data_IF_884407291562
#
_entry.id   IF_884407291562
#
_cell.length_a   1.000
_cell.length_b   1.000
_cell.length_c   1.000
_cell.angle_alpha   90.00
_cell.angle_beta   90.00
_cell.angle_gamma   90.00
#
_symmetry.space_group_name_H-M   'P 1'
#
loop_
_entity.id
_entity.type
_entity.pdbx_description
1 polymer ?
#
# COMPACT_ATOMS: atom_id res chain seq x y z
N UNK A 1 -6.84 6.63 -14.39
CA UNK A 1 -6.34 5.65 -14.25
C UNK A 1 -6.26 5.10 -13.05
N UNK A 2 -7.30 4.45 -12.58
CA UNK A 2 -7.29 3.32 -10.80
C UNK A 2 -6.64 2.59 -11.00
N UNK A 3 -6.00 2.53 -9.81
CA UNK A 3 -5.34 1.22 -10.18
C UNK A 3 -5.95 0.59 -8.79
N UNK A 4 -6.00 -1.33 -9.06
CA UNK A 4 -6.45 -2.06 -8.24
C UNK A 4 -5.22 -2.44 -7.11
N UNK A 5 -5.44 -2.04 -5.67
CA UNK A 5 -4.71 -2.63 -4.54
C UNK A 5 -4.79 -4.43 -4.39
N UNK A 6 -3.76 -5.33 -4.47
CA UNK A 6 -4.13 -6.25 -4.06
C UNK A 6 -3.08 -6.77 -3.14
N UNK A 7 -3.48 -7.48 -2.07
CA UNK A 7 -2.58 -7.93 -0.98
C UNK A 7 -1.94 -9.23 -1.49
N UNK A 8 -0.25 -9.32 -1.06
CA UNK A 8 -0.09 -10.71 -1.24
C UNK A 8 -0.14 -11.39 0.35
N UNK A 9 -0.30 -13.04 -0.01
CA UNK A 9 -0.97 -13.17 1.58
C UNK A 9 -0.18 -13.11 2.82
N UNK A 10 0.88 -12.96 3.00
CA UNK A 10 1.68 -12.25 4.17
C UNK A 10 1.27 -11.22 4.26
N UNK A 11 1.50 -10.10 3.33
CA UNK A 11 0.49 -8.85 3.68
C UNK A 11 -0.81 -8.77 4.04
N UNK A 12 -1.48 -9.69 3.61
CA UNK A 12 -3.37 -10.01 4.15
C UNK A 12 -3.36 -10.35 5.52
N UNK A 13 -1.94 -11.59 6.05
CA UNK A 13 -2.57 -12.23 7.13
C UNK A 13 -1.66 -11.00 8.32
N UNK A 14 -0.82 -9.98 7.81
CA UNK A 14 -0.23 -8.87 8.86
C UNK A 14 -1.65 -7.95 8.57
N UNK A 15 -1.99 -7.82 8.09
CA UNK A 15 -3.58 -6.47 7.40
C UNK A 15 -4.30 -6.65 8.82
N UNK A 16 -4.80 -8.27 8.39
CA UNK A 16 -5.91 -8.76 9.52
C UNK A 16 -5.64 -9.17 11.01
N UNK A 17 -4.65 -8.60 11.10
CA UNK A 17 -4.20 -8.84 12.80
C UNK A 17 -3.35 -7.16 13.45
N UNK A 18 -4.25 -6.02 12.27
CA UNK A 18 -3.80 -4.88 12.68
C UNK A 18 -4.99 -5.00 13.53
N UNK A 19 -5.23 -3.60 14.73
CA UNK A 19 -6.01 -2.79 15.32
C UNK A 19 -7.22 -2.11 14.05
N UNK A 20 -8.53 -2.39 14.78
CA UNK A 20 -9.74 -1.88 13.63
C UNK A 20 -9.22 -0.36 13.30
N UNK A 21 -8.73 0.84 13.85
CA UNK A 21 -8.43 1.75 13.37
C UNK A 21 -7.14 2.13 12.65
N UNK A 22 -6.15 0.85 12.93
CA UNK A 22 -4.69 1.03 12.12
C UNK A 22 -5.42 0.51 10.97
N UNK A 23 -6.17 -0.32 10.49
CA UNK A 23 -6.72 -1.28 9.19
C UNK A 23 -7.49 0.17 8.32
N UNK A 24 -8.36 0.31 8.97
CA UNK A 24 -9.04 2.21 8.23
C UNK A 24 -8.07 2.63 7.84
N UNK A 25 -7.01 3.27 8.85
CA UNK A 25 -6.10 4.32 8.29
C UNK A 25 -5.34 3.75 7.03
N UNK A 26 -4.95 2.88 7.14
CA UNK A 26 -4.06 1.72 5.79
C UNK A 26 -5.13 2.04 4.47
N UNK A 27 -6.79 1.39 4.71
CA UNK A 27 -7.35 1.36 3.68
C UNK A 27 -7.60 2.47 3.13
N UNK A 28 -7.93 3.49 3.96
CA UNK A 28 -7.80 4.78 3.47
C UNK A 28 -6.18 5.52 2.98
N UNK A 29 -5.35 5.31 3.13
CA UNK A 29 -4.56 5.26 2.66
C UNK A 29 -3.92 4.71 1.23
N UNK A 30 -4.48 3.42 0.76
CA UNK A 30 -4.31 2.05 -0.18
C UNK A 30 -5.00 2.77 -1.57
N UNK A 31 -6.46 3.60 -0.87
CA UNK A 31 -7.56 4.44 -1.91
C UNK A 31 -6.99 5.00 -2.67
N UNK A 32 -6.40 6.40 -1.91
CA UNK A 32 -5.87 7.66 -2.23
C UNK A 32 -4.69 7.12 -3.38
N UNK A 33 -3.74 6.00 -2.85
CA UNK A 33 -2.39 5.88 -3.69
C UNK A 33 -3.12 5.22 -5.06
N UNK A 34 -4.18 4.43 -5.10
CA UNK A 34 -4.89 3.95 -6.15
C UNK A 34 -5.20 4.65 -7.12
N UNK A 35 -5.65 5.75 -6.46
CA UNK A 35 -6.22 7.45 -7.43
C UNK A 35 -4.99 7.96 -7.79
N UNK A 36 -4.01 8.03 -7.70
CA UNK A 36 -2.27 8.41 -7.98
C UNK A 36 -1.43 8.16 -7.33
N UNK A 37 -0.92 6.84 -7.53
CA UNK A 37 0.63 6.22 -6.75
C UNK A 37 1.90 6.91 -7.47
N UNK A 38 1.87 7.86 -8.44
CA UNK A 38 3.32 9.07 -8.81
C UNK A 38 3.44 10.21 -8.07
N UNK A 39 2.36 10.96 -7.71
CA UNK A 39 2.36 12.52 -7.42
C UNK A 39 2.11 12.45 -5.31
N UNK A 40 2.13 11.07 -4.93
CA UNK A 40 2.65 11.15 -3.51
C UNK A 40 4.22 11.50 -2.89
N UNK A 41 3.76 12.67 -2.29
CA UNK A 41 5.41 12.97 -1.12
C UNK A 41 5.80 11.72 -0.01
N UNK A 42 4.43 11.71 0.51
CA UNK A 42 4.61 10.58 1.72
C UNK A 42 5.00 8.85 0.83
N UNK A 43 5.30 8.39 -0.15
CA UNK A 43 5.89 7.06 -0.07
C UNK A 43 7.64 7.73 -1.16
N UNK A 44 8.13 6.48 -1.24
CA UNK A 44 9.48 7.17 -1.47
C UNK A 44 9.68 5.48 -2.51
N UNK A 45 9.79 5.81 -3.94
CA UNK A 45 10.46 4.34 -4.00
C UNK A 45 11.78 3.41 -3.91
N UNK A 46 11.08 2.42 -3.33
CA UNK A 46 11.95 1.79 -2.09
C UNK A 46 13.27 1.08 -3.98
N UNK A 47 14.18 1.33 -3.94
CA UNK A 47 15.47 0.67 -4.65
C UNK A 47 14.93 -1.25 -4.24
N UNK A 48 14.70 -1.66 -4.93
CA UNK A 48 14.06 -3.33 -5.14
C UNK A 48 14.20 -3.60 -6.83
N UNK A 49 14.97 -3.99 -7.41
CA UNK A 49 15.97 -4.81 -7.95
C UNK A 49 17.66 -3.53 -8.67
N UNK A 50 18.25 -4.26 -8.37
CA UNK A 50 19.37 -4.17 -8.56
C UNK A 50 20.05 -5.63 -9.51
N UNK A 51 19.06 -5.13 -10.84
CA UNK A 51 19.49 -6.35 -11.61
C UNK A 51 21.18 -6.08 -11.96
N UNK A 52 21.93 -6.85 -11.13
CA UNK A 52 23.80 -6.46 -11.52
C UNK A 52 24.06 -8.03 -11.85
#
# INVERSE_FOLDING_TARGET
MIYRVTFTYRAEKTFTALPRMARIRIAIALEKYAADPFHRHDVKKSEGMSSG
#
